data_IF_712637014671
#
_entry.id   IF_712637014671
#
_cell.length_a   1.000
_cell.length_b   1.000
_cell.length_c   1.000
_cell.angle_alpha   90.00
_cell.angle_beta   90.00
_cell.angle_gamma   90.00
#
_symmetry.space_group_name_H-M   'P 1'
#
loop_
_entity.id
_entity.type
_entity.pdbx_description
1 polymer ?
#
# COMPACT_ATOMS: atom_id res chain seq x y z
N UNK A 1 0.66 -23.16 -17.75
CA UNK A 1 0.36 -21.53 -17.61
C UNK A 1 1.87 -21.28 -16.35
N UNK A 2 2.69 -20.29 -16.18
CA UNK A 2 3.74 -20.32 -15.25
C UNK A 2 2.75 -19.03 -14.32
N UNK A 3 1.88 -19.24 -13.59
CA UNK A 3 1.26 -18.51 -13.17
C UNK A 3 1.72 -17.37 -12.29
N UNK A 4 1.53 -15.91 -12.04
CA UNK A 4 2.49 -15.09 -10.92
C UNK A 4 2.70 -16.38 -9.81
N UNK A 5 4.48 -15.89 -9.50
CA UNK A 5 4.31 -16.55 -8.47
C UNK A 5 4.22 -15.29 -7.56
N UNK A 6 4.27 -15.85 -6.44
CA UNK A 6 3.13 -15.54 -4.81
C UNK A 6 4.44 -13.92 -4.51
N UNK A 7 5.69 -14.04 -4.77
CA UNK A 7 6.61 -13.07 -4.35
C UNK A 7 6.54 -12.15 -5.41
N UNK A 8 6.38 -12.53 -6.45
CA UNK A 8 5.89 -10.78 -7.50
C UNK A 8 4.58 -10.46 -6.98
N UNK A 9 3.57 -11.15 -6.55
CA UNK A 9 2.27 -10.15 -6.14
C UNK A 9 2.55 -9.34 -4.84
N UNK A 10 3.51 -9.78 -3.80
CA UNK A 10 4.26 -8.96 -2.66
C UNK A 10 5.03 -8.09 -3.40
N UNK A 11 5.83 -7.94 -4.10
CA UNK A 11 6.80 -6.92 -4.59
C UNK A 11 5.78 -5.63 -5.79
N UNK A 12 4.45 -6.36 -6.55
CA UNK A 12 3.65 -5.35 -6.73
C UNK A 12 2.88 -4.48 -5.73
N UNK A 13 2.31 -5.66 -4.60
CA UNK A 13 1.94 -4.89 -3.63
C UNK A 13 2.17 -3.81 -3.14
N UNK A 14 3.85 -3.72 -2.83
CA UNK A 14 4.85 -3.13 -2.02
C UNK A 14 5.15 -1.96 -3.31
N UNK A 15 4.83 -1.45 -4.34
CA UNK A 15 4.71 -0.98 -5.44
C UNK A 15 3.54 -0.13 -5.46
N UNK A 16 2.69 -0.58 -5.49
CA UNK A 16 1.15 -0.28 -5.72
C UNK A 16 0.83 0.53 -4.01
N UNK A 17 0.97 0.34 -3.22
CA UNK A 17 0.61 0.65 -1.66
C UNK A 17 1.89 1.74 -1.51
N UNK A 18 2.78 1.94 -2.46
CA UNK A 18 3.89 3.27 -1.85
C UNK A 18 2.89 4.15 -2.73
N UNK A 19 2.72 3.49 -4.34
CA UNK A 19 2.15 5.00 -5.05
C UNK A 19 0.49 5.64 -4.37
N UNK A 20 -0.08 4.10 -3.68
CA UNK A 20 -1.37 5.68 -2.95
C UNK A 20 -1.06 5.89 -1.68
N UNK A 21 -0.02 5.95 -1.31
CA UNK A 21 0.02 6.53 0.11
C UNK A 21 0.41 7.65 0.42
N UNK A 22 1.33 7.89 -1.43
CA UNK A 22 2.53 8.84 -1.82
C UNK A 22 1.12 9.67 -2.33
N UNK A 23 0.41 9.56 -3.41
CA UNK A 23 -1.17 10.27 -3.91
C UNK A 23 -1.93 10.28 -3.04
N UNK A 24 -2.71 10.22 -1.93
CA UNK A 24 -2.93 10.30 -0.57
C UNK A 24 -2.38 11.58 -0.13
N UNK A 25 -0.68 11.39 0.69
CA UNK A 25 -0.22 12.77 0.55
C UNK A 25 -0.27 13.87 0.31
N UNK A 26 0.02 13.39 -2.00
CA UNK A 26 -0.34 14.71 -2.43
C UNK A 26 -1.80 15.21 -2.18
N UNK A 27 -2.94 14.30 -2.01
CA UNK A 27 -4.09 14.68 -1.87
C UNK A 27 -4.49 15.62 -0.73
N UNK A 28 -3.94 15.18 0.31
CA UNK A 28 -3.83 15.91 1.95
C UNK A 28 -3.60 17.58 1.55
N UNK A 29 -2.42 17.69 1.04
CA UNK A 29 -1.90 18.79 0.33
C UNK A 29 -3.33 19.58 -0.35
N UNK A 30 -3.66 19.17 -1.50
CA UNK A 30 -4.67 19.86 -2.38
C UNK A 30 -5.94 20.12 -1.57
N UNK A 31 -6.41 19.17 -0.16
CA UNK A 31 -7.12 19.96 0.47
C UNK A 31 -6.64 20.63 1.54
N UNK A 32 -5.66 21.10 1.82
CA UNK A 32 -5.65 22.42 2.32
C UNK A 32 -6.62 23.38 2.65
N UNK A 33 -6.78 23.91 1.40
CA UNK A 33 -7.44 24.87 1.27
C UNK A 33 -8.94 25.10 1.20
N UNK A 34 -9.46 23.60 1.11
CA UNK A 34 -11.11 23.34 1.31
C UNK A 34 -11.36 23.12 2.80
N UNK A 35 -10.34 23.54 3.76
CA UNK A 35 -10.93 23.81 5.37
C UNK A 35 -11.73 23.07 6.10
N UNK A 36 -13.14 21.67 5.24
CA UNK A 36 -14.29 21.43 5.69
C UNK A 36 -14.02 20.01 4.94
N UNK A 37 -14.34 19.14 5.64
CA UNK A 37 -14.74 17.78 5.51
C UNK A 37 -15.21 17.58 4.38
N UNK A 38 -15.47 17.26 2.86
CA UNK A 38 -15.71 17.12 2.02
C UNK A 38 -16.10 15.90 1.67
N UNK A 39 -17.16 15.81 1.17
CA UNK A 39 -17.87 14.35 0.63
C UNK A 39 -16.73 13.78 -0.55
N UNK A 40 -15.96 12.82 -0.51
CA UNK A 40 -15.25 12.05 -1.52
C UNK A 40 -15.32 12.82 -2.71
N UNK A 41 -14.70 13.01 -3.83
CA UNK A 41 -14.79 13.76 -5.36
C UNK A 41 -14.29 12.71 -5.64
N UNK A 42 -15.00 12.58 -7.29
CA UNK A 42 -15.01 11.20 -8.03
C UNK A 42 -13.22 11.40 -8.30
N UNK A 43 -11.73 12.03 -7.90
CA UNK A 43 -10.71 11.52 -7.79
C UNK A 43 -10.47 10.50 -7.07
N UNK A 44 -10.84 11.27 -5.84
CA UNK A 44 -10.73 10.35 -4.52
C UNK A 44 -11.01 8.74 -4.43
N UNK A 45 -11.90 8.30 -5.39
CA UNK A 45 -13.00 7.25 -5.83
C UNK A 45 -11.76 6.45 -6.59
N UNK A 46 -11.57 7.18 -7.46
CA UNK A 46 -10.32 6.49 -8.24
C UNK A 46 -8.83 6.40 -7.33
N UNK A 47 -8.10 6.68 -6.41
CA UNK A 47 -7.56 6.91 -5.89
C UNK A 47 -7.43 5.86 -4.67
N UNK A 48 -8.61 5.94 -4.32
CA UNK A 48 -8.61 4.65 -3.04
C UNK A 48 -9.57 3.76 -3.67
N UNK A 49 -10.17 3.23 -5.18
CA UNK A 49 -10.56 2.14 -5.08
C UNK A 49 -9.99 1.45 -6.20
N UNK A 50 -8.92 1.87 -6.89
CA UNK A 50 -8.24 1.01 -7.38
C UNK A 50 -7.26 -0.02 -6.93
N UNK A 51 -6.59 0.68 -6.22
CA UNK A 51 -6.09 0.11 -4.71
C UNK A 51 -6.98 -1.17 -3.82
N UNK A 52 -8.02 -0.39 -3.33
CA UNK A 52 -8.60 -1.51 -2.99
C UNK A 52 -9.42 -2.71 -3.61
N UNK A 53 -9.69 -2.67 -4.55
CA UNK A 53 -9.72 -3.83 -5.86
C UNK A 53 -8.52 -4.72 -5.83
N UNK A 54 -7.51 -4.04 -6.70
CA UNK A 54 -6.01 -4.76 -6.47
C UNK A 54 -5.92 -5.88 -4.70
N UNK A 55 -5.82 -5.22 -3.24
CA UNK A 55 -5.51 -5.93 -2.07
C UNK A 55 -6.97 -6.65 -2.44
N UNK A 56 -8.01 -6.56 -2.28
CA UNK A 56 -9.26 -7.31 -2.33
C UNK A 56 -8.88 -8.78 -2.98
N UNK A 57 -8.25 -8.44 -4.24
CA UNK A 57 -7.58 -9.63 -5.51
C UNK A 57 -6.51 -9.82 -4.32
N UNK A 58 -5.37 -9.73 -3.58
CA UNK A 58 -4.51 -10.13 -3.14
C UNK A 58 -5.23 -11.30 -2.01
N UNK A 59 -6.13 -10.78 -0.93
CA UNK A 59 -6.69 -11.37 0.00
C UNK A 59 -7.40 -12.55 -0.55
N UNK A 60 -8.41 -12.57 -1.55
CA UNK A 60 -8.89 -13.75 -2.22
C UNK A 60 -7.64 -14.45 -2.72
N UNK A 61 -6.92 -14.29 -3.39
CA UNK A 61 -5.67 -15.36 -3.88
C UNK A 61 -5.09 -15.52 -2.97
N UNK A 62 -4.43 -15.07 -1.36
CA UNK A 62 -3.96 -15.96 -0.76
C UNK A 62 -4.64 -17.02 -0.10
N UNK A 63 -6.29 -16.10 0.28
CA UNK A 63 -7.40 -17.22 1.03
C UNK A 63 -7.50 -18.41 -0.03
N UNK A 64 -7.64 -18.83 -1.38
CA UNK A 64 -7.17 -19.94 -1.87
C UNK A 64 -6.92 -21.26 -1.91
N UNK A 65 -5.46 -21.02 -1.55
CA UNK A 65 -4.27 -22.31 -0.74
C UNK A 65 -4.74 -22.37 0.28
N UNK A 66 -4.97 -21.41 1.41
CA UNK A 66 -4.95 -21.48 2.88
C UNK A 66 -6.03 -22.26 3.00
N UNK A 67 -7.06 -22.00 2.15
CA UNK A 67 -8.93 -23.21 1.93
C UNK A 67 -8.44 -24.67 1.88
N UNK A 68 -7.54 -24.73 0.75
CA UNK A 68 -7.26 -26.38 0.44
C UNK A 68 -6.29 -26.65 1.60
N UNK A 69 -6.01 -26.31 2.47
CA UNK A 69 -5.42 -27.15 2.85
C UNK A 69 -3.56 -27.65 3.16
N UNK A 70 -3.49 -26.67 2.36
CA UNK A 70 -1.37 -26.71 2.02
C UNK A 70 -1.20 -25.32 2.14
N UNK A 71 -1.43 -24.67 2.94
CA UNK A 71 -0.56 -23.00 3.16
C UNK A 71 0.88 -22.87 2.75
N UNK A 72 1.44 -21.75 1.83
CA UNK A 72 2.55 -21.56 1.99
C UNK A 72 2.55 -20.67 3.00
N UNK A 73 3.92 -20.04 3.18
CA UNK A 73 4.31 -18.50 4.19
C UNK A 73 3.70 -17.93 2.95
N UNK A 74 4.17 -17.77 1.96
CA UNK A 74 3.63 -16.51 1.07
C UNK A 74 2.31 -16.14 0.87
N UNK A 75 1.55 -17.20 0.68
CA UNK A 75 0.10 -17.03 1.02
C UNK A 75 -0.39 -16.38 2.24
N UNK A 76 -0.06 -17.01 3.19
CA UNK A 76 -0.29 -15.98 4.99
C UNK A 76 0.28 -14.31 4.19
N UNK A 77 1.19 -14.38 3.48
CA UNK A 77 1.56 -12.96 3.58
C UNK A 77 1.02 -12.07 2.61
N UNK A 78 0.45 -12.85 0.92
CA UNK A 78 -0.52 -11.79 0.52
C UNK A 78 -1.78 -11.45 1.38
N UNK A 79 -2.50 -12.38 2.32
CA UNK A 79 -3.94 -12.13 2.98
C UNK A 79 -3.41 -10.85 3.59
N UNK A 80 -2.37 -11.09 4.44
CA UNK A 80 -1.82 -9.72 5.36
C UNK A 80 -1.66 -8.86 4.61
N UNK A 81 -0.66 -8.45 4.07
CA UNK A 81 -0.44 -7.67 2.96
C UNK A 81 -1.45 -6.74 2.34
N UNK A 82 -2.66 -8.00 1.59
CA UNK A 82 -4.16 -7.78 1.46
C UNK A 82 -4.71 -6.48 2.52
N UNK A 83 -5.07 -7.33 3.23
CA UNK A 83 -5.65 -7.04 4.70
C UNK A 83 -5.29 -5.44 5.10
N UNK A 84 -3.88 -5.60 5.47
CA UNK A 84 -3.04 -4.44 5.71
C UNK A 84 -3.67 -3.15 4.42
N UNK A 85 -3.55 -3.31 3.21
CA UNK A 85 -3.89 -2.44 1.93
C UNK A 85 -5.32 -2.08 2.08
N UNK A 86 -6.35 -3.26 2.38
CA UNK A 86 -7.82 -2.40 2.71
C UNK A 86 -7.72 -2.00 3.83
N UNK A 87 -7.36 -1.77 5.42
CA UNK A 87 -7.27 -1.24 6.58
C UNK A 87 -6.90 0.22 5.83
N UNK A 88 -5.91 0.64 4.85
CA UNK A 88 -5.10 1.64 4.64
C UNK A 88 -6.32 2.54 3.95
N UNK A 89 -7.39 2.15 2.73
CA UNK A 89 -8.22 2.71 2.49
C UNK A 89 -9.14 3.02 2.91
N UNK A 90 -9.33 1.90 3.84
CA UNK A 90 -10.53 2.07 4.45
C UNK A 90 -10.58 3.60 5.80
N UNK A 91 -9.42 3.58 6.16
CA UNK A 91 -9.09 4.41 7.20
C UNK A 91 -8.84 6.27 6.16
N UNK A 92 -8.40 5.65 4.96
CA UNK A 92 -8.33 6.93 4.39
C UNK A 92 -9.45 7.43 3.56
N UNK A 93 -10.71 6.46 3.55
CA UNK A 93 -12.04 6.86 2.50
C UNK A 93 -13.20 7.61 4.42
N UNK A 94 -12.78 7.02 5.75
CA UNK A 94 -13.06 7.51 6.69
C UNK A 94 -12.86 9.10 7.22
N UNK A 95 -11.58 9.11 7.03
CA UNK A 95 -11.57 10.52 7.15
C UNK A 95 -12.23 11.54 6.15
N UNK A 96 -12.35 11.40 4.82
CA UNK A 96 -12.88 12.01 4.32
C UNK A 96 -14.38 12.57 4.84
N UNK A 97 -15.04 11.99 5.83
CA UNK A 97 -16.41 12.06 6.31
C UNK A 97 -16.54 12.58 7.75
N UNK A 98 -14.90 12.56 8.67
CA UNK A 98 -14.95 13.39 9.40
C UNK A 98 -14.29 15.16 9.59
N UNK A 99 -15.27 15.59 9.83
CA UNK A 99 -15.00 17.11 10.29
C UNK A 99 -13.64 17.19 10.40
N UNK A 100 -12.58 18.07 9.81
CA UNK A 100 -11.20 18.29 10.43
C UNK A 100 -11.69 19.61 11.49
N UNK A 101 -11.47 19.06 12.88
CA UNK A 101 -11.24 19.98 13.91
C UNK A 101 -10.05 20.78 13.94
N UNK A 102 -8.99 19.92 12.84
CA UNK A 102 -7.18 20.58 13.24
C UNK A 102 -7.13 21.33 11.66
N UNK A 103 -6.85 22.52 11.96
CA UNK A 103 -6.32 23.60 10.67
C UNK A 103 -5.46 22.88 10.09
N UNK A 104 -3.97 22.14 10.84
CA UNK A 104 -2.84 22.57 10.50
C UNK A 104 -2.96 20.61 9.92
N UNK A 105 -4.06 19.72 10.33
CA UNK A 105 -3.60 18.40 10.14
C UNK A 105 -3.21 17.71 8.51
N UNK A 106 -4.03 18.67 7.26
CA UNK A 106 -3.20 18.56 6.31
C UNK A 106 -1.80 17.73 6.11
N UNK A 107 -0.76 18.52 6.75
CA UNK A 107 0.33 18.75 6.88
C UNK A 107 1.01 17.67 7.38
N UNK A 108 0.13 17.11 8.19
CA UNK A 108 0.46 15.50 8.96
C UNK A 108 0.46 14.57 8.31
N UNK A 109 -1.11 14.50 7.32
CA UNK A 109 -1.52 13.68 6.54
C UNK A 109 -0.02 13.62 5.51
N UNK A 110 -0.11 14.87 4.76
CA UNK A 110 0.73 14.62 3.92
C UNK A 110 1.98 14.08 4.18
N UNK A 111 3.09 13.92 5.21
CA UNK A 111 4.10 13.83 5.75
C UNK A 111 4.02 12.29 6.27
N UNK A 112 3.05 11.79 6.32
CA UNK A 112 2.46 10.40 6.76
C UNK A 112 2.67 9.76 5.43
N UNK A 113 1.70 10.23 4.49
CA UNK A 113 1.68 9.73 3.53
C UNK A 113 2.90 9.61 2.18
N UNK A 114 3.83 10.08 2.36
CA UNK A 114 4.80 10.56 1.57
C UNK A 114 5.93 10.08 2.49
N UNK A 115 6.01 10.03 3.69
CA UNK A 115 7.03 9.40 4.71
C UNK A 115 6.41 7.48 4.49
N UNK A 116 5.59 7.44 4.61
CA UNK A 116 4.99 6.08 4.06
C UNK A 116 5.25 5.07 2.80
N UNK A 117 4.96 5.75 1.85
CA UNK A 117 5.49 5.84 0.62
C UNK A 117 6.77 5.32 0.68
N UNK A 118 7.58 6.43 1.01
CA UNK A 118 9.06 6.49 1.03
C UNK A 118 10.09 4.60 1.44
N UNK A 119 9.16 4.66 2.79
CA UNK A 119 9.33 3.53 3.93
C UNK A 119 8.78 2.16 2.79
N UNK A 120 7.91 1.98 2.37
CA UNK A 120 7.14 0.76 1.61
C UNK A 120 8.08 0.51 0.24
N UNK A 121 8.62 1.58 -0.17
CA UNK A 121 9.00 1.47 -1.25
C UNK A 121 10.41 0.94 -1.30
N UNK A 122 11.37 1.68 -0.08
CA UNK A 122 12.48 0.92 0.28
C UNK A 122 12.53 -0.41 0.84
N UNK A 123 11.61 -0.36 1.57
CA UNK A 123 11.42 -1.86 1.83
C UNK A 123 11.20 -2.81 0.78
N UNK A 124 10.90 -2.60 -0.22
CA UNK A 124 10.11 -3.70 -1.09
C UNK A 124 11.61 -3.64 -2.01
N UNK A 125 12.31 -2.61 -2.60
CA UNK A 125 13.26 -2.68 -3.20
C UNK A 125 14.39 -3.11 -2.40
N UNK A 126 14.47 -3.10 -0.48
CA UNK A 126 15.49 -3.99 -0.23
C UNK A 126 15.06 -5.41 -0.52
N UNK A 127 14.01 -5.36 0.23
CA UNK A 127 13.93 -7.26 -0.16
C UNK A 127 14.05 -7.87 -1.31
N UNK A 128 13.50 -7.49 -2.63
CA UNK A 128 13.74 -7.63 -4.52
C UNK A 128 15.59 -7.57 -4.00
N UNK A 129 16.47 -6.59 -3.70
CA UNK A 129 18.09 -6.49 -3.73
C UNK A 129 18.24 -7.63 -2.70
N UNK A 130 17.83 -8.04 -1.67
CA UNK A 130 18.35 -9.22 -1.01
C UNK A 130 18.13 -10.75 -1.67
N UNK A 131 16.86 -10.74 -2.20
CA UNK A 131 16.54 -11.73 -2.70
C UNK A 131 17.26 -12.06 -4.10
N UNK A 132 18.13 -11.25 -4.57
CA UNK A 132 18.87 -11.53 -6.05
C UNK A 132 20.31 -11.65 -5.36
N UNK A 133 20.57 -11.37 -4.04
CA UNK A 133 21.86 -12.07 -3.71
C UNK A 133 22.54 -10.68 -2.68
N UNK A 134 22.03 -9.59 -2.71
CA UNK A 134 22.90 -8.52 -2.34
C UNK A 134 23.58 -7.53 -3.70
N UNK A 135 24.39 -6.44 -2.76
CA UNK A 135 24.89 -6.03 -3.69
C UNK A 135 26.11 -6.50 -4.06
N UNK A 136 26.67 -6.32 -5.39
CA UNK A 136 28.25 -7.71 -5.88
C UNK A 136 29.46 -6.78 -5.52
N UNK A 137 29.31 -5.66 -4.94
CA UNK A 137 30.22 -5.30 -4.36
C UNK A 137 30.52 -6.15 -2.32
N UNK A 138 29.78 -6.37 -2.24
CA UNK A 138 29.81 -6.94 -1.35
C UNK A 138 29.95 -8.64 -1.35
N UNK A 139 29.84 -9.29 -2.26
CA UNK A 139 30.67 -10.85 -2.73
C UNK A 139 31.60 -10.79 -3.18
N UNK A 140 32.34 -9.35 -3.16
CA UNK A 140 33.75 -8.89 -3.19
C UNK A 140 34.92 -8.98 -2.12
N UNK A 141 34.18 -8.60 -0.75
CA UNK A 141 34.79 -8.25 0.46
C UNK A 141 35.36 -9.92 0.71
N UNK A 142 36.43 -10.04 0.99
CA UNK A 142 37.20 -11.72 1.32
C UNK A 142 36.60 -11.69 2.74
#
# INVERSE_FOLDING_TARGET
YRGFQSAELLIAFGGVWSVHLGSAGVRALHLKKLHQGLPPARPDLVLHGVPALFYTGLVVWGLGPLLGGHPTGTDRALVLAGGVGIATVVFWMRRFRSSRIDRKQWLFDHMTGMLGAAAVLLATTSWVHLDEGGPPFLASIP
#
